data_IF_940548160213
#
_entry.id   IF_940548160213
#
_cell.length_a   1.000
_cell.length_b   1.000
_cell.length_c   1.000
_cell.angle_alpha   90.00
_cell.angle_beta   90.00
_cell.angle_gamma   90.00
#
_symmetry.space_group_name_H-M   'P 1'
#
loop_
_entity.id
_entity.type
_entity.pdbx_description
1 polymer ?
#
# COMPACT_ATOMS: atom_id res chain seq x y z
N UNK A 1 -66.10 -9.68 -15.29
CA UNK A 1 -65.54 -9.68 -13.88
C UNK A 1 -64.54 -11.16 -13.58
N UNK A 2 -63.12 -10.75 -14.56
CA UNK A 2 -61.62 -11.80 -14.05
C UNK A 2 -60.58 -11.27 -13.95
N UNK A 3 -60.02 -11.71 -12.17
CA UNK A 3 -58.68 -11.36 -11.70
C UNK A 3 -57.95 -12.02 -12.18
N UNK A 4 -56.92 -11.06 -12.79
CA UNK A 4 -56.19 -11.40 -13.24
C UNK A 4 -54.90 -11.83 -12.46
N UNK A 5 -54.28 -12.82 -12.14
CA UNK A 5 -53.27 -12.59 -10.66
C UNK A 5 -51.88 -13.01 -11.75
N UNK A 6 -51.25 -11.72 -11.63
CA UNK A 6 -49.84 -11.61 -12.22
C UNK A 6 -48.52 -12.30 -11.26
N UNK A 7 -48.04 -13.47 -11.55
CA UNK A 7 -47.29 -13.83 -11.19
C UNK A 7 -45.88 -13.67 -12.27
N UNK A 8 -45.30 -12.49 -11.43
CA UNK A 8 -43.80 -12.28 -12.07
C UNK A 8 -43.06 -13.30 -11.99
N UNK A 9 -42.19 -13.62 -13.01
CA UNK A 9 -41.25 -14.93 -12.69
C UNK A 9 -40.26 -14.49 -12.81
N UNK A 10 -39.21 -14.13 -11.37
CA UNK A 10 -38.14 -14.18 -10.81
C UNK A 10 -36.89 -14.53 -12.48
N UNK A 11 -36.55 -13.45 -12.98
CA UNK A 11 -35.16 -13.42 -13.98
C UNK A 11 -34.66 -13.55 -12.52
N UNK A 12 -33.90 -14.70 -12.43
CA UNK A 12 -32.46 -14.82 -12.10
C UNK A 12 -31.33 -14.04 -12.73
N UNK A 13 -31.16 -12.66 -12.28
CA UNK A 13 -29.96 -11.86 -12.67
C UNK A 13 -28.89 -12.58 -11.77
N UNK A 14 -27.85 -13.45 -12.10
CA UNK A 14 -26.53 -13.74 -11.95
C UNK A 14 -26.03 -12.24 -12.41
N UNK A 15 -26.06 -11.54 -11.46
CA UNK A 15 -25.11 -10.26 -11.14
C UNK A 15 -23.54 -10.98 -11.47
N UNK A 16 -23.03 -11.11 -12.44
CA UNK A 16 -21.35 -11.48 -12.62
C UNK A 16 -20.88 -10.49 -11.98
N UNK A 17 -20.47 -10.58 -10.16
CA UNK A 17 -19.84 -9.85 -9.54
C UNK A 17 -18.01 -10.66 -10.26
N UNK A 18 -17.69 -9.80 -10.94
CA UNK A 18 -16.18 -9.67 -11.27
C UNK A 18 -15.68 -8.86 -10.68
N UNK A 19 -15.15 -9.47 -9.37
CA UNK A 19 -14.45 -8.76 -8.44
C UNK A 19 -12.42 -8.94 -8.51
N UNK A 20 -11.76 -8.54 -8.37
CA UNK A 20 -10.52 -8.14 -9.27
C UNK A 20 -9.38 -9.43 -8.86
N UNK A 21 -9.47 -10.47 -9.26
CA UNK A 21 -8.51 -11.01 -9.17
C UNK A 21 -7.00 -10.69 -9.56
N UNK A 22 -6.86 -10.10 -10.75
CA UNK A 22 -5.69 -9.41 -10.93
C UNK A 22 -5.14 -8.31 -9.97
N UNK A 23 -5.12 -8.04 -9.29
CA UNK A 23 -4.61 -6.98 -8.19
C UNK A 23 -4.34 -7.98 -6.56
N UNK A 24 -4.75 -8.83 -6.36
CA UNK A 24 -4.54 -9.84 -5.39
C UNK A 24 -2.82 -10.82 -5.75
N UNK A 25 -3.43 -11.45 -6.84
CA UNK A 25 -2.49 -12.06 -7.93
C UNK A 25 -0.99 -11.40 -7.90
N UNK A 26 -0.89 -10.65 -8.37
CA UNK A 26 0.35 -9.51 -8.71
C UNK A 26 1.34 -9.37 -6.59
N UNK A 27 -0.01 -8.82 -6.25
CA UNK A 27 0.37 -8.37 -4.81
C UNK A 27 0.74 -9.44 -3.91
N UNK A 28 0.46 -10.91 -4.17
CA UNK A 28 0.77 -12.02 -3.34
C UNK A 28 2.27 -12.09 -3.41
N UNK A 29 2.61 -12.45 -5.05
CA UNK A 29 3.75 -13.13 -5.61
C UNK A 29 4.41 -11.73 -5.06
N UNK A 30 4.49 -10.56 -5.36
CA UNK A 30 5.55 -9.15 -5.09
C UNK A 30 5.60 -9.52 -3.21
N UNK A 31 4.88 -9.92 -2.46
CA UNK A 31 4.96 -9.93 -0.77
C UNK A 31 5.90 -11.27 -0.19
N UNK A 32 5.77 -12.58 -1.40
CA UNK A 32 6.28 -13.98 -1.17
C UNK A 32 7.87 -13.47 -1.82
N UNK A 33 7.49 -12.65 -2.90
CA UNK A 33 8.93 -12.20 -3.76
C UNK A 33 10.15 -11.81 -2.41
N UNK A 34 9.54 -10.40 -1.94
CA UNK A 34 10.28 -9.82 -0.76
C UNK A 34 10.64 -10.66 0.49
N UNK A 35 9.79 -11.28 1.00
CA UNK A 35 10.33 -12.68 1.83
C UNK A 35 11.16 -13.41 1.67
N UNK A 36 11.29 -14.21 0.48
CA UNK A 36 11.79 -15.10 -0.16
C UNK A 36 13.39 -14.68 -0.22
N UNK A 37 13.57 -12.96 -0.94
CA UNK A 37 14.94 -12.31 -0.99
C UNK A 37 15.51 -12.01 0.81
N UNK A 38 14.37 -11.51 1.32
CA UNK A 38 14.99 -11.15 2.91
C UNK A 38 15.40 -12.46 3.12
N UNK A 39 14.64 -14.12 3.50
CA UNK A 39 15.00 -15.04 3.58
C UNK A 39 16.49 -16.05 2.72
N UNK A 40 17.19 -14.76 2.08
CA UNK A 40 18.59 -15.36 1.30
C UNK A 40 18.18 -16.43 0.13
N UNK A 41 16.92 -16.00 -0.86
CA UNK A 41 17.20 -16.12 -2.27
C UNK A 41 17.80 -14.87 -3.11
N UNK A 42 18.83 -15.56 -4.14
CA UNK A 42 19.59 -14.33 -4.71
C UNK A 42 19.24 -13.82 -5.81
N UNK A 43 18.00 -14.14 -6.22
CA UNK A 43 17.17 -13.75 -7.48
C UNK A 43 15.35 -13.35 -7.90
N UNK A 44 15.12 -13.29 -8.06
CA UNK A 44 13.31 -13.37 -8.57
C UNK A 44 13.26 -14.80 -9.01
N UNK A 45 13.62 -15.53 -9.58
CA UNK A 45 13.69 -16.68 -10.28
C UNK A 45 14.10 -17.71 -8.90
N UNK A 46 14.97 -17.37 -8.04
CA UNK A 46 15.07 -18.07 -6.64
C UNK A 46 13.74 -17.91 -6.10
N UNK A 47 13.38 -16.92 -5.78
CA UNK A 47 12.40 -16.20 -5.23
C UNK A 47 10.79 -16.79 -5.72
N UNK A 48 10.91 -16.67 -6.73
CA UNK A 48 9.54 -17.51 -7.61
C UNK A 48 9.65 -18.91 -6.90
N UNK A 49 10.47 -19.65 -6.90
CA UNK A 49 11.02 -21.41 -7.14
C UNK A 49 10.34 -21.34 -5.35
N UNK A 50 10.80 -20.53 -4.25
CA UNK A 50 10.64 -20.58 -2.97
C UNK A 50 9.19 -20.64 -2.87
N UNK A 51 8.76 -19.44 -3.43
CA UNK A 51 6.86 -19.21 -3.97
C UNK A 51 6.16 -20.35 -3.79
N UNK A 52 6.08 -20.31 -5.28
CA UNK A 52 5.41 -21.24 -6.10
C UNK A 52 6.01 -22.29 -6.32
N UNK A 53 6.92 -22.78 -5.96
CA UNK A 53 7.71 -24.01 -6.27
C UNK A 53 6.97 -24.74 -7.93
N UNK A 54 6.35 -25.91 -7.54
CA UNK A 54 6.15 -26.73 -8.72
C UNK A 54 4.67 -26.99 -8.72
N UNK A 55 3.86 -25.85 -8.05
CA UNK A 55 2.66 -26.19 -7.92
C UNK A 55 1.79 -25.88 -9.48
N UNK A 56 2.10 -24.88 -9.88
CA UNK A 56 1.45 -24.18 -11.03
C UNK A 56 2.99 -23.34 -12.17
N UNK A 57 2.64 -22.64 -13.46
CA UNK A 57 3.25 -21.95 -13.67
C UNK A 57 3.21 -20.59 -13.36
N UNK A 58 3.62 -20.05 -13.01
CA UNK A 58 3.78 -18.43 -12.51
C UNK A 58 3.21 -17.60 -13.77
N UNK A 59 1.74 -16.72 -13.53
CA UNK A 59 1.42 -16.01 -14.79
C UNK A 59 2.55 -14.87 -15.54
N UNK A 60 2.50 -14.28 -16.05
CA UNK A 60 3.11 -12.64 -16.40
C UNK A 60 3.38 -12.12 -15.49
N UNK A 61 2.07 -11.95 -15.06
CA UNK A 61 1.31 -11.33 -13.71
C UNK A 61 2.81 -11.09 -12.62
N UNK A 62 2.99 -12.53 -12.52
CA UNK A 62 3.45 -13.23 -11.32
C UNK A 62 5.31 -12.92 -11.37
N UNK A 63 5.36 -13.25 -12.79
CA UNK A 63 6.27 -13.23 -12.92
C UNK A 63 7.13 -11.58 -12.88
N UNK A 64 6.59 -10.66 -13.20
CA UNK A 64 6.18 -9.30 -12.96
C UNK A 64 6.82 -9.18 -12.08
N UNK A 65 5.84 -9.54 -11.12
CA UNK A 65 5.92 -9.04 -8.97
C UNK A 65 7.31 -9.92 -8.67
N UNK A 66 7.67 -10.62 -9.10
CA UNK A 66 9.08 -10.99 -8.94
C UNK A 66 10.54 -10.33 -9.24
N UNK A 67 9.87 -9.75 -10.52
CA UNK A 67 11.18 -9.20 -10.97
C UNK A 67 10.92 -7.75 -10.35
N UNK A 68 10.22 -7.09 -9.91
CA UNK A 68 10.00 -6.09 -9.67
C UNK A 68 10.48 -6.13 -8.13
N UNK A 69 10.29 -7.18 -7.18
CA UNK A 69 10.55 -7.53 -6.07
C UNK A 69 12.18 -7.56 -5.84
N UNK A 70 12.52 -7.95 -6.79
CA UNK A 70 14.00 -8.59 -6.51
C UNK A 70 14.74 -7.20 -7.27
N UNK A 71 14.48 -6.31 -7.48
CA UNK A 71 14.56 -4.83 -8.24
C UNK A 71 14.64 -4.06 -6.93
N UNK A 72 13.29 -3.95 -6.39
CA UNK A 72 13.25 -3.18 -4.85
C UNK A 72 13.99 -3.68 -3.65
N UNK A 73 13.91 -4.60 -3.77
CA UNK A 73 14.68 -5.35 -2.90
C UNK A 73 16.35 -4.72 -3.09
N UNK A 74 17.28 -5.44 -4.17
CA UNK A 74 18.42 -4.75 -4.67
C UNK A 74 18.59 -3.15 -4.28
N UNK A 75 17.91 -2.26 -4.15
CA UNK A 75 17.74 -1.03 -4.75
C UNK A 75 17.60 -0.21 -2.97
N UNK A 76 17.75 -1.52 -2.24
CA UNK A 76 17.46 -1.18 -1.38
C UNK A 76 16.21 -0.32 -0.64
N UNK A 77 14.80 0.33 -1.93
CA UNK A 77 13.48 0.33 -1.83
C UNK A 77 12.59 -0.69 -0.47
N UNK A 78 13.15 -1.95 -0.42
CA UNK A 78 12.49 -2.24 0.49
C UNK A 78 12.73 -2.10 1.65
N UNK A 79 11.77 -1.11 2.45
CA UNK A 79 12.03 -1.20 3.94
C UNK A 79 11.96 -2.88 4.59
N UNK A 80 13.09 -3.16 5.12
CA UNK A 80 12.68 -4.57 5.67
C UNK A 80 11.69 -4.62 6.96
N UNK A 81 10.75 -5.62 6.34
CA UNK A 81 9.77 -5.31 8.12
C UNK A 81 10.41 -5.89 8.99
N UNK A 82 10.35 -4.26 9.90
CA UNK A 82 11.14 -3.84 11.39
C UNK A 82 11.96 -2.57 10.97
N UNK A 83 12.81 -1.76 9.90
CA UNK A 83 13.23 -0.97 9.40
C UNK A 83 11.80 0.09 9.55
N UNK A 84 11.82 1.33 10.08
CA UNK A 84 10.61 2.62 9.36
C UNK A 84 11.75 3.12 8.13
N UNK A 85 11.03 3.30 6.89
CA UNK A 85 11.90 3.72 5.64
C UNK A 85 11.70 4.63 5.73
N UNK A 86 10.59 5.91 6.64
CA UNK A 86 10.31 7.22 6.53
C UNK A 86 11.10 7.80 6.82
N UNK A 87 12.02 8.84 6.16
CA UNK A 87 12.35 9.98 6.86
C UNK A 87 12.19 11.34 6.56
N UNK A 88 10.91 11.72 5.86
CA UNK A 88 10.78 13.01 6.18
C UNK A 88 9.69 12.68 4.85
N UNK A 89 8.51 13.91 5.48
CA UNK A 89 7.59 14.21 4.25
C UNK A 89 7.54 15.41 3.52
N UNK A 90 6.19 15.82 2.53
CA UNK A 90 6.37 17.02 2.33
C UNK A 90 4.32 17.05 2.15
N UNK A 91 4.21 18.11 2.35
CA UNK A 91 2.51 18.61 2.30
C UNK A 91 2.88 20.25 1.27
N UNK A 92 1.40 20.61 0.46
CA UNK A 92 1.22 21.68 -0.01
C UNK A 92 0.56 22.56 0.76
N UNK A 93 1.11 23.39 0.96
CA UNK A 93 0.43 24.78 1.98
C UNK A 93 -0.45 25.46 0.70
N UNK A 94 -1.28 25.50 0.61
CA UNK A 94 -2.23 26.65 0.03
C UNK A 94 -2.36 28.41 0.23
N UNK A 95 -1.72 28.59 1.15
CA UNK A 95 -1.37 30.33 1.62
C UNK A 95 -2.54 30.50 2.60
N UNK A 96 -3.56 29.89 3.06
CA UNK A 96 -4.63 29.66 3.77
C UNK A 96 -4.78 30.29 4.77
N UNK A 97 -5.84 30.84 5.87
CA UNK A 97 -5.78 31.37 7.43
C UNK A 97 -5.38 30.20 8.21
N UNK A 98 -5.86 28.48 7.58
CA UNK A 98 -5.99 27.53 8.54
C UNK A 98 -3.95 26.59 7.97
N UNK A 99 -3.38 27.81 6.94
CA UNK A 99 -1.81 27.12 6.91
C UNK A 99 -1.23 28.10 7.57
N UNK A 100 -1.48 29.20 8.48
CA UNK A 100 -1.22 30.28 8.91
C UNK A 100 -0.04 31.49 8.11
N UNK A 101 -1.26 31.24 6.42
CA UNK A 101 -0.26 32.09 5.37
C UNK A 101 0.84 31.52 4.39
N UNK A 102 1.10 29.87 5.22
CA UNK A 102 2.27 28.96 4.26
C UNK A 102 1.53 28.55 3.04
N UNK A 103 2.84 28.88 2.08
CA UNK A 103 2.42 28.84 0.88
C UNK A 103 3.41 27.09 0.21
N UNK A 104 3.39 26.93 -0.97
CA UNK A 104 3.72 25.92 -1.25
C UNK A 104 4.83 24.59 -0.45
N UNK A 105 5.53 23.90 -0.97
CA UNK A 105 5.64 22.51 -0.32
C UNK A 105 6.98 23.06 1.06
N UNK A 106 6.28 22.13 2.41
CA UNK A 106 6.45 22.22 4.07
C UNK A 106 6.97 21.48 3.66
N UNK A 107 7.93 20.78 4.91
CA UNK A 107 8.87 19.73 5.06
C UNK A 107 7.95 19.56 6.42
N UNK A 108 7.98 17.93 6.16
CA UNK A 108 7.37 17.19 7.65
C UNK A 108 8.04 16.19 8.16
N UNK A 109 8.43 16.19 9.45
CA UNK A 109 9.66 15.25 10.08
C UNK A 109 9.45 13.82 10.65
N UNK A 110 8.22 14.15 10.79
CA UNK A 110 7.64 12.80 11.78
C UNK A 110 5.99 12.26 11.13
N UNK A 111 5.82 11.30 11.19
CA UNK A 111 5.15 10.20 10.90
C UNK A 111 3.94 10.74 11.70
N UNK A 112 3.99 11.61 12.83
CA UNK A 112 2.66 12.07 14.22
C UNK A 112 2.12 13.48 13.35
N UNK A 113 3.13 13.74 12.57
CA UNK A 113 2.92 15.48 12.08
C UNK A 113 2.09 15.04 10.85
N UNK A 114 2.41 14.25 9.91
CA UNK A 114 1.91 13.11 8.52
C UNK A 114 0.82 12.61 9.13
N UNK A 115 0.42 11.97 9.56
CA UNK A 115 -1.15 11.43 10.66
C UNK A 115 -2.29 12.53 10.48
N UNK A 116 -1.33 13.76 11.50
CA UNK A 116 -2.10 15.20 12.08
C UNK A 116 -2.94 15.67 10.38
N UNK A 117 -1.89 16.01 9.77
CA UNK A 117 -2.25 16.62 8.02
C UNK A 117 -3.23 15.41 7.67
N UNK A 118 -3.23 14.20 6.96
CA UNK A 118 -3.84 13.13 6.91
C UNK A 118 -5.23 13.38 7.16
N UNK A 119 -5.47 13.12 8.62
CA UNK A 119 -6.86 13.85 10.15
C UNK A 119 -7.20 15.15 9.09
N UNK A 120 -6.54 16.12 9.00
CA UNK A 120 -7.31 17.21 8.32
C UNK A 120 -7.53 16.91 6.55
N UNK A 121 -7.37 16.28 6.12
CA UNK A 121 -8.05 16.03 5.12
C UNK A 121 -6.76 16.17 3.75
N UNK A 122 -5.54 16.67 4.47
CA UNK A 122 -4.27 17.44 3.28
C UNK A 122 -3.66 16.11 2.73
N UNK A 123 -3.52 16.16 1.41
CA UNK A 123 -2.24 15.17 0.91
C UNK A 123 -0.88 15.44 1.25
N UNK A 124 -0.19 14.42 1.70
CA UNK A 124 0.91 14.12 2.53
C UNK A 124 1.53 12.81 1.23
N UNK A 125 3.09 13.69 0.88
CA UNK A 125 4.09 12.34 0.19
C UNK A 125 5.13 12.36 1.15
N UNK A 126 5.19 11.13 1.34
CA UNK A 126 6.43 10.17 2.16
C UNK A 126 7.63 10.00 1.26
N UNK A 127 8.71 10.23 2.05
CA UNK A 127 10.17 9.80 1.32
C UNK A 127 11.29 8.86 2.31
N UNK A 128 11.67 8.33 1.58
CA UNK A 128 12.95 7.73 2.31
C UNK A 128 14.33 8.18 2.26
N UNK A 129 15.16 7.65 2.74
CA UNK A 129 16.42 7.96 3.10
C UNK A 129 17.23 8.48 2.14
N UNK A 130 17.14 7.62 0.97
CA UNK A 130 17.34 7.95 -0.39
C UNK A 130 16.27 9.40 -1.21
N UNK A 131 15.81 9.34 -0.30
CA UNK A 131 14.63 10.71 -1.47
C UNK A 131 13.93 9.78 -2.40
N UNK A 132 13.57 8.58 -2.48
CA UNK A 132 12.61 7.93 -3.02
C UNK A 132 11.25 8.24 -2.43
N UNK A 133 10.25 8.43 -3.14
CA UNK A 133 8.70 8.32 -2.84
C UNK A 133 8.24 7.46 -2.14
N UNK A 134 7.76 7.13 -1.18
CA UNK A 134 7.54 6.01 -0.69
C UNK A 134 6.26 5.65 -1.00
N UNK A 135 5.39 4.51 -1.63
CA UNK A 135 4.00 4.09 -2.35
C UNK A 135 3.08 3.97 -1.30
N UNK A 136 1.66 4.61 -1.32
CA UNK A 136 1.06 4.37 -0.58
C UNK A 136 0.73 3.05 -0.23
N UNK A 137 0.72 2.04 -0.85
CA UNK A 137 0.98 0.42 -0.67
C UNK A 137 1.88 0.55 0.79
N UNK A 138 3.03 0.68 0.94
CA UNK A 138 4.03 0.92 1.99
C UNK A 138 3.58 1.91 3.31
N UNK A 139 3.21 2.63 2.94
CA UNK A 139 2.96 3.72 4.37
C UNK A 139 1.36 3.67 4.55
N UNK A 140 0.42 3.06 3.81
CA UNK A 140 -1.47 2.97 4.36
C UNK A 140 -1.30 2.17 5.63
N UNK A 141 -0.31 0.87 5.71
CA UNK A 141 -0.27 0.26 7.16
C UNK A 141 -0.19 1.23 8.41
N UNK A 142 0.58 2.25 8.37
CA UNK A 142 1.14 2.85 9.10
C UNK A 142 0.09 4.22 9.55
N UNK A 143 -0.75 3.84 9.12
CA UNK A 143 -1.95 4.88 9.66
C UNK A 143 -3.30 4.16 9.60
N UNK A 144 -4.01 4.29 10.43
CA UNK A 144 -5.44 4.32 11.06
C UNK A 144 -6.40 5.37 11.17
N UNK A 145 -7.70 5.16 10.77
CA UNK A 145 -8.66 6.14 11.37
C UNK A 145 -9.33 5.63 12.45
N UNK A 146 -9.17 6.28 13.36
CA UNK A 146 -10.30 6.53 14.24
C UNK A 146 -10.93 7.75 14.85
N UNK A 147 -12.04 7.88 14.76
CA UNK A 147 -13.40 8.44 14.35
C UNK A 147 -12.72 9.19 13.34
N UNK A 148 -12.93 10.87 13.34
CA UNK A 148 -12.18 12.01 12.95
C UNK A 148 -11.26 12.36 12.78
N UNK A 149 -9.91 11.69 13.04
CA UNK A 149 -8.73 11.50 13.78
C UNK A 149 -7.94 10.37 13.10
N UNK A 150 -6.51 10.47 12.38
CA UNK A 150 -6.10 9.59 11.87
C UNK A 150 -4.93 9.56 13.08
N UNK A 151 -4.61 7.99 13.43
CA UNK A 151 -3.63 7.49 14.03
C UNK A 151 -2.50 6.81 13.47
N UNK A 152 -0.96 6.83 14.28
CA UNK A 152 -0.43 5.94 13.85
C UNK A 152 -0.70 4.24 14.61
N UNK A 153 -0.76 2.85 13.68
CA UNK A 153 -0.94 1.96 14.24
C UNK A 153 0.75 1.72 15.06
N UNK A 154 0.23 0.50 16.21
CA UNK A 154 0.70 0.00 17.34
C UNK A 154 2.43 -0.25 16.72
N UNK A 155 2.53 -0.89 15.46
CA UNK A 155 3.50 -1.40 14.52
C UNK A 155 4.36 -0.16 13.68
N UNK A 156 3.79 0.84 13.24
CA UNK A 156 4.37 1.87 12.60
C UNK A 156 5.18 2.71 14.30
N UNK A 157 4.32 2.85 15.62
CA UNK A 157 4.89 3.04 16.41
C UNK A 157 5.99 2.82 17.27
N UNK A 158 6.50 1.62 16.90
CA UNK A 158 7.50 0.45 17.24
C UNK A 158 8.74 0.71 15.88
N UNK A 159 8.25 0.84 14.73
CA UNK A 159 9.40 0.34 13.67
C UNK A 159 9.83 1.55 13.75
N UNK A 160 8.91 2.94 13.67
CA UNK A 160 9.14 4.55 13.34
C UNK A 160 9.49 5.22 14.56
N UNK A 161 10.03 4.72 15.93
CA UNK A 161 10.57 5.02 16.81
C UNK A 161 11.47 6.38 17.08
N UNK A 162 10.57 7.74 16.93
CA UNK A 162 11.77 9.10 17.17
C UNK A 162 11.67 9.74 15.93
N UNK A 163 10.72 9.23 14.81
CA UNK A 163 10.22 9.65 13.61
C UNK A 163 8.68 9.70 13.59
#
# INVERSE_FOLDING_TARGET
MKKQWTAVACVLAMSLYIAPAAADEYSNAYDCGIEALSGGAESALSAMVSCIGNSYDPSPLEEKAYADAERDFKSGAIAQAGQCPFEFGIWIAGGSRADNFEEGAQLIDSLSEAASLLGSGRDVFLYDINGNKISATVANPWFVRQGDDVVLTDEARRNCRGK
#
